data_IF_210817648823
#
_entry.id   IF_210817648823
#
_cell.length_a   1.000
_cell.length_b   1.000
_cell.length_c   1.000
_cell.angle_alpha   90.00
_cell.angle_beta   90.00
_cell.angle_gamma   90.00
#
_symmetry.space_group_name_H-M   'P 1'
#
loop_
_entity.id
_entity.type
_entity.pdbx_description
1 polymer ?
#
# COMPACT_ATOMS: atom_id res chain seq x y z
N UNK A 1 -60.15 69.12 -50.30
CA UNK A 1 -59.36 69.88 -49.89
C UNK A 1 -58.18 68.93 -49.19
N UNK A 2 -56.85 68.62 -49.84
CA UNK A 2 -55.82 68.37 -49.06
C UNK A 2 -55.67 67.43 -47.92
N UNK A 3 -55.25 66.43 -47.76
CA UNK A 3 -53.70 65.96 -47.93
C UNK A 3 -54.13 64.62 -46.87
N UNK A 4 -53.27 63.00 -47.16
CA UNK A 4 -52.33 61.99 -46.94
C UNK A 4 -52.95 61.67 -45.20
N UNK A 5 -52.33 60.47 -45.43
CA UNK A 5 -50.86 59.71 -44.98
C UNK A 5 -51.48 58.05 -45.10
N UNK A 6 -50.95 57.02 -45.86
CA UNK A 6 -51.30 55.75 -46.47
C UNK A 6 -50.13 55.34 -45.37
N UNK A 7 -50.90 54.08 -44.72
CA UNK A 7 -50.47 53.11 -43.28
C UNK A 7 -50.32 51.60 -44.09
N UNK A 8 -48.94 51.65 -44.47
CA UNK A 8 -48.04 50.06 -44.72
C UNK A 8 -47.75 49.68 -43.70
N UNK A 9 -48.59 47.87 -43.39
CA UNK A 9 -47.38 46.85 -43.46
C UNK A 9 -48.15 45.70 -43.27
N UNK A 10 -47.34 44.96 -44.01
CA UNK A 10 -47.74 43.14 -43.93
C UNK A 10 -47.05 42.66 -43.06
N UNK A 11 -47.16 41.38 -42.64
CA UNK A 11 -46.37 39.98 -42.96
C UNK A 11 -47.23 38.72 -42.13
N UNK A 12 -47.70 37.76 -43.03
CA UNK A 12 -47.61 36.49 -43.13
C UNK A 12 -46.62 35.48 -42.45
N UNK A 13 -46.91 34.97 -40.85
CA UNK A 13 -46.02 33.45 -40.88
C UNK A 13 -47.34 32.51 -39.67
N UNK A 14 -47.83 31.29 -40.70
CA UNK A 14 -48.36 30.46 -39.86
C UNK A 14 -47.72 29.73 -39.19
N UNK A 15 -47.82 29.58 -37.57
CA UNK A 15 -47.57 28.36 -36.76
C UNK A 15 -47.73 27.30 -37.15
N UNK A 16 -47.10 25.49 -37.59
CA UNK A 16 -47.76 24.34 -37.37
C UNK A 16 -46.32 23.92 -36.69
N UNK A 17 -47.19 23.62 -35.11
CA UNK A 17 -46.36 23.00 -34.45
C UNK A 17 -46.52 21.10 -34.61
N UNK A 18 -45.16 20.74 -34.56
CA UNK A 18 -45.03 19.45 -34.88
C UNK A 18 -44.79 18.92 -33.45
N UNK A 19 -45.50 18.16 -32.74
CA UNK A 19 -44.68 17.60 -31.54
C UNK A 19 -43.65 16.14 -31.88
N UNK A 20 -42.99 16.38 -32.38
CA UNK A 20 -42.23 14.87 -32.31
C UNK A 20 -41.88 14.35 -30.62
N UNK A 21 -42.65 13.34 -30.25
CA UNK A 21 -42.42 12.57 -29.04
C UNK A 21 -41.12 11.45 -29.74
N UNK A 22 -39.75 11.75 -29.85
CA UNK A 22 -38.49 11.41 -29.70
C UNK A 22 -38.62 11.03 -28.32
N UNK A 23 -39.22 10.40 -27.58
CA UNK A 23 -38.14 9.28 -26.26
C UNK A 23 -37.53 8.23 -27.03
N UNK A 24 -36.52 8.30 -27.68
CA UNK A 24 -35.63 7.21 -27.02
C UNK A 24 -35.29 6.67 -25.49
N UNK A 25 -35.89 5.86 -25.25
CA UNK A 25 -35.68 5.42 -23.86
C UNK A 25 -34.47 5.27 -23.77
N UNK A 26 -33.13 5.66 -23.95
CA UNK A 26 -31.68 4.98 -23.36
C UNK A 26 -31.76 4.65 -21.75
N UNK A 27 -32.48 3.61 -21.71
CA UNK A 27 -32.49 3.02 -20.28
C UNK A 27 -31.42 1.73 -20.76
N UNK A 28 -29.87 2.26 -20.61
CA UNK A 28 -28.93 1.49 -20.36
C UNK A 28 -28.77 2.23 -18.75
N UNK A 29 -29.55 2.11 -18.12
CA UNK A 29 -29.78 1.42 -16.66
C UNK A 29 -29.00 0.31 -16.26
N UNK A 30 -27.32 0.64 -16.25
CA UNK A 30 -26.51 -0.82 -15.63
C UNK A 30 -27.53 -1.49 -15.05
N UNK A 31 -28.19 -2.83 -15.05
CA UNK A 31 -28.76 -3.65 -14.30
C UNK A 31 -27.96 -3.79 -13.00
N UNK A 32 -28.33 -3.43 -12.07
CA UNK A 32 -28.08 -3.80 -9.98
C UNK A 32 -28.11 -5.42 -10.31
N UNK A 33 -26.60 -5.90 -10.36
CA UNK A 33 -25.94 -7.56 -10.05
C UNK A 33 -26.39 -7.32 -8.65
N UNK A 34 -26.47 -8.72 -8.27
CA UNK A 34 -26.13 -9.48 -7.00
C UNK A 34 -25.01 -10.62 -7.43
N UNK A 35 -24.18 -10.37 -6.55
CA UNK A 35 -22.84 -10.77 -6.28
C UNK A 35 -22.26 -11.61 -5.35
N UNK A 36 -21.96 -12.89 -5.78
CA UNK A 36 -21.49 -13.53 -4.59
C UNK A 36 -19.98 -13.80 -4.06
N UNK A 37 -19.52 -13.59 -3.19
CA UNK A 37 -18.07 -13.47 -3.24
C UNK A 37 -17.84 -15.24 -2.17
N UNK A 38 -17.02 -16.08 -2.64
CA UNK A 38 -16.96 -17.44 -1.29
C UNK A 38 -15.57 -17.39 -1.15
N UNK A 39 -15.20 -17.27 -0.34
CA UNK A 39 -13.68 -17.45 0.77
C UNK A 39 -13.52 -18.48 1.06
N UNK A 40 -12.67 -18.92 0.11
CA UNK A 40 -11.96 -20.42 0.39
C UNK A 40 -10.56 -20.16 1.52
N UNK A 41 -10.55 -21.05 2.44
CA UNK A 41 -9.30 -20.87 3.64
C UNK A 41 -8.39 -21.13 2.97
N UNK A 42 -7.08 -21.41 3.75
CA UNK A 42 -6.06 -21.49 3.13
C UNK A 42 -6.00 -22.69 3.45
N UNK A 43 -5.00 -23.61 2.64
CA UNK A 43 -4.33 -25.09 1.95
C UNK A 43 -3.71 -25.12 4.11
N UNK A 44 -4.04 -26.09 4.31
CA UNK A 44 -3.59 -26.65 5.53
C UNK A 44 -4.71 -26.79 6.58
N UNK A 45 -5.78 -25.91 6.86
CA UNK A 45 -6.91 -26.26 7.55
C UNK A 45 -7.84 -27.16 7.11
N UNK A 46 -8.60 -27.38 8.28
CA UNK A 46 -9.44 -28.34 8.42
C UNK A 46 -10.66 -28.20 7.21
N UNK A 47 -11.02 -29.31 6.86
CA UNK A 47 -12.04 -28.95 5.88
C UNK A 47 -13.31 -28.45 5.94
N UNK A 48 -13.73 -28.63 7.16
CA UNK A 48 -15.03 -27.78 7.49
C UNK A 48 -14.82 -26.89 8.38
N UNK A 49 -13.73 -26.46 8.17
CA UNK A 49 -13.50 -25.05 8.65
C UNK A 49 -13.96 -24.00 7.47
N UNK A 50 -14.87 -23.08 7.81
CA UNK A 50 -15.41 -22.09 6.34
C UNK A 50 -14.86 -20.48 7.14
N UNK A 51 -14.83 -19.68 6.09
CA UNK A 51 -14.36 -18.15 6.48
C UNK A 51 -15.76 -17.65 7.01
N UNK A 52 -16.39 -17.60 8.05
CA UNK A 52 -17.56 -17.40 8.03
C UNK A 52 -17.79 -15.97 8.83
N UNK A 53 -18.44 -15.70 9.40
CA UNK A 53 -18.72 -13.86 9.86
C UNK A 53 -17.71 -12.70 9.92
N UNK A 54 -16.81 -12.86 8.66
CA UNK A 54 -16.24 -11.91 8.20
C UNK A 54 -16.20 -10.94 6.93
N UNK A 55 -15.77 -9.53 6.92
CA UNK A 55 -16.52 -9.25 5.89
C UNK A 55 -15.02 -9.15 4.86
N UNK A 56 -16.02 -8.79 3.89
CA UNK A 56 -14.98 -9.08 2.61
C UNK A 56 -15.49 -7.30 1.67
N UNK A 57 -14.50 -7.12 1.52
CA UNK A 57 -14.83 -5.63 0.89
C UNK A 57 -15.09 -5.53 -0.93
N UNK A 58 -15.59 -5.50 -1.86
CA UNK A 58 -15.34 -5.24 -3.46
C UNK A 58 -15.69 -3.61 -3.71
N UNK A 59 -14.32 -3.07 -4.05
CA UNK A 59 -14.45 -1.23 -3.82
C UNK A 59 -14.92 -0.80 -3.08
N UNK A 60 -16.42 -0.05 -3.07
CA UNK A 60 -17.00 0.97 -2.21
C UNK A 60 -18.05 -0.29 -0.78
N UNK A 61 -18.20 -1.52 -1.69
CA UNK A 61 -19.35 -2.21 -1.23
C UNK A 61 -18.57 -2.94 -0.03
N UNK A 62 -19.42 -3.85 1.16
CA UNK A 62 -18.54 -4.26 2.06
C UNK A 62 -19.91 -5.62 2.25
N UNK A 63 -19.41 -6.46 2.36
CA UNK A 63 -20.40 -7.72 2.94
C UNK A 63 -20.10 -8.92 3.98
N UNK A 64 -20.59 -9.53 4.82
CA UNK A 64 -20.36 -10.33 5.78
C UNK A 64 -20.36 -11.91 5.80
N UNK A 65 -19.36 -12.99 5.43
CA UNK A 65 -19.39 -14.27 5.01
C UNK A 65 -20.97 -14.85 5.85
N UNK A 66 -21.59 -15.79 5.07
CA UNK A 66 -22.22 -16.60 6.18
C UNK A 66 -21.63 -17.86 6.49
N UNK A 67 -22.92 -18.62 7.00
CA UNK A 67 -22.39 -19.94 7.65
C UNK A 67 -21.37 -20.90 6.48
N UNK A 68 -21.42 -20.77 5.12
CA UNK A 68 -21.00 -20.87 3.81
C UNK A 68 -19.65 -20.45 3.64
N UNK A 69 -19.32 -19.51 4.18
CA UNK A 69 -18.09 -18.76 3.55
C UNK A 69 -18.39 -18.26 2.68
N UNK A 70 -19.58 -17.68 2.12
CA UNK A 70 -20.33 -16.68 1.52
C UNK A 70 -20.30 -15.44 1.43
N UNK A 71 -20.34 -14.10 1.07
CA UNK A 71 -20.35 -12.92 1.20
C UNK A 71 -21.34 -12.10 0.05
N UNK A 72 -22.54 -11.83 0.52
CA UNK A 72 -23.50 -11.44 -0.68
C UNK A 72 -23.92 -9.68 -0.70
N UNK A 73 -23.62 -9.49 -2.42
CA UNK A 73 -23.58 -7.77 -2.48
C UNK A 73 -24.61 -7.81 -3.52
N UNK A 74 -25.29 -6.40 -2.78
CA UNK A 74 -26.87 -6.27 -3.62
C UNK A 74 -26.67 -5.05 -4.48
N UNK A 75 -26.99 -5.19 -5.42
CA UNK A 75 -26.94 -3.59 -6.15
C UNK A 75 -25.32 -2.95 -6.65
N UNK A 76 -25.00 -4.04 -6.68
CA UNK A 76 -23.98 -4.37 -7.63
C UNK A 76 -23.76 -3.31 -9.15
N UNK A 77 -22.76 -2.61 -9.78
CA UNK A 77 -23.04 -1.77 -10.63
C UNK A 77 -21.55 -2.67 -12.06
N UNK A 78 -21.85 -3.17 -12.59
CA UNK A 78 -21.24 -3.80 -13.52
C UNK A 78 -20.02 -2.89 -13.85
N UNK A 79 -18.67 -3.03 -13.07
CA UNK A 79 -17.45 -2.66 -13.54
C UNK A 79 -15.94 -3.90 -12.71
N UNK A 80 -15.17 -2.95 -12.96
CA UNK A 80 -13.69 -3.50 -12.55
C UNK A 80 -13.92 -3.37 -10.82
N UNK A 81 -13.59 -4.06 -10.51
CA UNK A 81 -13.92 -4.12 -8.77
C UNK A 81 -12.25 -4.79 -7.75
N UNK A 82 -11.71 -4.03 -7.14
CA UNK A 82 -10.90 -4.97 -6.61
C UNK A 82 -11.94 -5.55 -5.12
N UNK A 83 -11.36 -6.68 -4.86
CA UNK A 83 -12.12 -7.54 -3.76
C UNK A 83 -10.83 -8.32 -2.98
N UNK A 84 -11.30 -8.11 -1.71
CA UNK A 84 -10.13 -8.00 -0.71
C UNK A 84 -11.15 -8.63 0.39
N UNK A 85 -10.36 -9.62 1.87
CA UNK A 85 -10.67 -10.17 3.10
C UNK A 85 -9.66 -10.11 4.01
N UNK A 86 -9.78 -9.90 4.96
CA UNK A 86 -9.16 -10.56 6.19
C UNK A 86 -9.66 -10.31 7.20
N UNK A 87 -8.61 -11.20 7.92
CA UNK A 87 -8.87 -11.66 9.77
C UNK A 87 -8.25 -11.98 10.17
N UNK A 88 -7.89 -11.66 11.74
CA UNK A 88 -6.61 -12.53 12.66
C UNK A 88 -6.95 -13.54 13.41
N UNK A 89 -6.53 -14.20 13.80
CA UNK A 89 -7.09 -15.63 14.30
C UNK A 89 -5.92 -15.31 15.55
N UNK A 90 -6.05 -15.98 16.69
CA UNK A 90 -5.13 -17.08 17.91
C UNK A 90 -4.47 -17.90 17.56
N UNK A 91 -3.34 -18.10 18.26
CA UNK A 91 -2.61 -19.34 18.27
C UNK A 91 -3.63 -20.70 18.41
N UNK A 92 -4.92 -20.36 19.89
CA UNK A 92 -5.29 -21.38 19.72
C UNK A 92 -6.63 -21.79 19.07
N UNK A 93 -7.01 -20.58 18.19
CA UNK A 93 -8.05 -20.59 17.04
C UNK A 93 -7.22 -20.91 15.50
N UNK A 94 -5.93 -20.73 15.55
CA UNK A 94 -4.89 -21.67 14.11
C UNK A 94 -4.73 -23.29 15.11
N UNK A 95 -4.75 -24.03 16.25
CA UNK A 95 -4.36 -24.86 16.54
C UNK A 95 -5.81 -25.62 16.41
N UNK A 96 -7.03 -24.92 16.83
CA UNK A 96 -8.19 -25.60 16.53
C UNK A 96 -8.77 -25.99 15.08
N UNK A 97 -8.41 -24.46 13.94
CA UNK A 97 -8.62 -24.90 13.16
C UNK A 97 -7.85 -25.44 12.26
N UNK A 98 -6.69 -26.02 12.02
CA UNK A 98 -5.43 -26.61 11.75
C UNK A 98 -4.87 -28.03 12.58
N UNK A 99 -5.35 -27.91 13.67
CA UNK A 99 -4.39 -29.19 13.99
C UNK A 99 -3.23 -29.05 14.33
N UNK A 100 -2.19 -28.30 13.90
CA UNK A 100 -0.43 -27.62 13.95
C UNK A 100 -0.54 -26.89 15.10
N UNK A 101 0.93 -27.29 15.85
CA UNK A 101 1.13 -26.27 17.07
C UNK A 101 1.12 -25.04 16.67
N UNK A 102 0.96 -24.23 17.17
CA UNK A 102 0.98 -22.71 17.09
C UNK A 102 2.55 -22.50 17.01
N UNK A 103 2.57 -21.57 16.37
CA UNK A 103 4.42 -20.95 16.68
C UNK A 103 4.56 -19.16 16.36
N UNK A 104 3.14 -18.84 16.74
CA UNK A 104 2.88 -17.51 16.63
C UNK A 104 1.88 -16.86 17.66
N UNK A 105 1.87 -16.05 18.32
CA UNK A 105 0.55 -15.60 19.31
C UNK A 105 -0.95 -15.05 18.76
N UNK A 106 -0.84 -14.76 16.75
CA UNK A 106 -1.58 -14.54 16.31
C UNK A 106 -1.21 -14.49 14.72
N UNK A 107 -1.87 -14.93 13.75
CA UNK A 107 -2.04 -14.98 12.59
C UNK A 107 -3.19 -14.23 11.74
N UNK A 108 -2.86 -14.32 10.56
CA UNK A 108 -3.46 -13.26 9.38
C UNK A 108 -4.14 -13.84 8.32
N UNK A 109 -5.69 -14.65 8.13
CA UNK A 109 -5.94 -15.19 7.07
C UNK A 109 -5.95 -13.97 6.14
N UNK A 110 -6.02 -13.58 4.76
CA UNK A 110 -6.20 -12.89 3.79
C UNK A 110 -5.96 -12.97 2.34
N UNK A 111 -6.72 -12.52 1.77
CA UNK A 111 -6.69 -12.69 0.01
C UNK A 111 -7.24 -11.33 -0.89
N UNK A 112 -6.76 -11.83 -1.96
CA UNK A 112 -7.50 -10.22 -2.69
C UNK A 112 -7.23 -10.85 -4.20
N UNK A 113 -7.91 -10.08 -5.01
CA UNK A 113 -8.68 -9.93 -6.17
C UNK A 113 -8.59 -8.59 -7.00
N UNK A 114 -7.48 -8.27 -7.88
CA UNK A 114 -7.92 -6.91 -8.19
C UNK A 114 -8.42 -6.66 -9.60
N UNK A 115 -8.57 -5.96 -9.63
CA UNK A 115 -9.53 -5.72 -11.31
C UNK A 115 -10.44 -6.95 -11.73
N UNK A 116 -10.81 -7.26 -10.62
CA UNK A 116 -12.01 -8.93 -11.36
C UNK A 116 -12.96 -7.76 -11.86
N UNK A 117 -13.47 -8.29 -13.23
CA UNK A 117 -14.09 -8.02 -14.06
C UNK A 117 -15.81 -8.42 -13.24
N UNK A 118 -16.61 -7.60 -13.22
CA UNK A 118 -18.17 -8.17 -12.49
C UNK A 118 -18.76 -7.54 -13.75
N UNK A 119 -19.29 -8.72 -14.39
CA UNK A 119 -20.33 -8.20 -15.68
C UNK A 119 -21.82 -8.94 -15.92
N UNK A 120 -22.13 -10.02 -14.81
CA UNK A 120 -23.30 -10.41 -14.55
C UNK A 120 -23.18 -10.49 -12.84
N UNK A 121 -24.30 -11.53 -12.23
CA UNK A 121 -24.54 -11.85 -11.14
C UNK A 121 -24.27 -13.71 -11.53
N UNK A 122 -22.98 -13.65 -10.04
CA UNK A 122 -22.10 -14.76 -10.05
C UNK A 122 -21.68 -14.79 -9.16
N UNK A 123 -21.20 -16.14 -8.80
CA UNK A 123 -20.27 -16.39 -7.33
C UNK A 123 -18.72 -16.51 -8.28
N UNK A 124 -17.67 -15.69 -7.43
CA UNK A 124 -16.47 -15.53 -7.50
C UNK A 124 -15.78 -16.35 -6.57
N UNK A 125 -14.74 -16.84 -6.35
CA UNK A 125 -13.80 -17.39 -5.57
C UNK A 125 -12.65 -16.83 -5.28
N UNK A 126 -12.83 -16.85 -3.60
CA UNK A 126 -11.82 -15.66 -3.30
C UNK A 126 -10.42 -16.17 -2.55
N UNK A 127 -9.31 -16.95 -2.79
CA UNK A 127 -8.77 -17.81 -2.66
C UNK A 127 -7.71 -16.85 -1.19
N UNK A 128 -7.29 -17.36 -0.46
CA UNK A 128 -6.68 -17.14 1.11
C UNK A 128 -5.48 -17.37 1.18
N UNK A 129 -4.68 -17.08 1.91
CA UNK A 129 -3.43 -17.29 2.57
C UNK A 129 -3.22 -16.71 4.19
N UNK A 130 -2.36 -17.65 4.88
CA UNK A 130 -2.21 -17.42 6.15
C UNK A 130 -0.58 -16.43 6.46
N UNK A 131 -0.74 -15.76 7.35
CA UNK A 131 0.88 -15.18 7.96
C UNK A 131 0.63 -15.33 9.49
N UNK A 132 1.76 -15.32 9.99
CA UNK A 132 2.44 -14.81 11.18
C UNK A 132 1.56 -13.16 11.59
N UNK A 133 1.13 -12.98 12.63
CA UNK A 133 1.23 -11.64 12.76
C UNK A 133 2.29 -10.82 13.32
N UNK A 134 2.62 -10.03 12.69
CA UNK A 134 4.28 -9.35 13.44
C UNK A 134 4.54 -8.71 14.50
N UNK A 135 5.22 -8.72 14.65
CA UNK A 135 5.26 -7.56 16.66
C UNK A 135 5.65 -6.27 15.82
N UNK A 136 6.59 -6.01 14.45
CA UNK A 136 7.19 -4.76 14.27
C UNK A 136 6.58 -4.41 12.87
N UNK A 137 5.22 -3.36 12.37
CA UNK A 137 4.90 -2.99 11.16
C UNK A 137 5.71 -1.85 10.75
N UNK A 138 5.76 -1.69 9.09
CA UNK A 138 6.11 -0.23 8.45
C UNK A 138 4.77 0.16 8.73
N UNK A 139 4.79 1.34 9.73
CA UNK A 139 3.79 2.47 9.45
C UNK A 139 3.25 3.74 8.81
N UNK A 140 4.60 4.13 8.59
CA UNK A 140 4.60 5.30 7.26
C UNK A 140 5.86 5.36 6.49
N UNK A 141 5.28 5.61 4.94
CA UNK A 141 6.29 5.77 3.75
C UNK A 141 6.25 7.37 3.89
N UNK A 142 6.95 8.17 3.82
CA UNK A 142 7.76 9.87 3.26
C UNK A 142 8.22 9.78 2.35
N UNK A 143 7.34 9.64 0.94
CA UNK A 143 8.32 10.00 -0.27
C UNK A 143 7.93 10.76 -0.77
N UNK A 144 6.78 11.87 -0.78
CA UNK A 144 6.73 12.47 -1.53
C UNK A 144 7.23 14.02 -1.61
N UNK A 145 7.61 14.51 -0.22
CA UNK A 145 8.83 15.46 -0.41
C UNK A 145 7.32 16.44 -0.61
N UNK A 146 7.78 18.01 -0.72
CA UNK A 146 7.33 19.27 -0.54
C UNK A 146 7.94 20.27 -1.74
N UNK A 147 7.30 20.99 -1.37
CA UNK A 147 7.57 22.34 -2.14
C UNK A 147 8.20 23.79 -0.87
N UNK A 148 9.38 23.84 -0.95
CA UNK A 148 10.00 24.77 0.08
C UNK A 148 9.32 26.14 -0.04
N UNK A 149 9.25 27.19 0.95
CA UNK A 149 9.03 28.84 1.43
C UNK A 149 8.97 29.40 0.13
N UNK A 150 9.75 29.04 -1.15
CA UNK A 150 10.33 29.44 -1.86
C UNK A 150 9.66 28.90 -3.69
N UNK A 151 9.24 27.90 -3.28
CA UNK A 151 8.15 27.23 -4.52
C UNK A 151 9.09 26.05 -4.91
N UNK A 152 10.56 26.68 -4.63
CA UNK A 152 11.73 25.06 -5.01
C UNK A 152 11.25 23.39 -4.38
N UNK A 153 11.81 22.72 -5.03
CA UNK A 153 11.58 21.22 -4.77
C UNK A 153 12.39 20.68 -3.39
N UNK A 154 11.86 20.38 -2.56
CA UNK A 154 12.76 19.68 -1.34
C UNK A 154 12.31 18.46 -0.72
N UNK A 155 13.24 17.60 -0.53
CA UNK A 155 13.30 16.20 -0.45
C UNK A 155 14.22 15.45 0.64
N UNK A 156 14.45 16.41 1.39
CA UNK A 156 15.68 16.16 2.64
C UNK A 156 14.94 15.13 3.46
N UNK A 157 13.38 15.49 3.70
CA UNK A 157 13.14 14.64 4.96
C UNK A 157 11.80 13.86 4.51
N UNK A 158 12.94 12.96 3.60
CA UNK A 158 12.08 11.76 3.35
C UNK A 158 12.69 10.78 4.84
N UNK A 159 11.35 10.13 5.04
CA UNK A 159 11.20 8.87 5.87
C UNK A 159 10.40 7.29 5.82
N UNK A 160 10.73 6.75 6.97
CA UNK A 160 10.11 5.45 6.84
C UNK A 160 9.74 5.22 8.82
N UNK A 161 8.72 5.21 8.57
CA UNK A 161 8.18 4.83 10.08
C UNK A 161 8.23 3.18 10.47
N UNK A 162 8.82 2.65 11.44
CA UNK A 162 8.15 1.23 12.08
C UNK A 162 7.75 1.11 13.55
N UNK A 163 6.35 0.71 13.38
CA UNK A 163 6.06 0.46 14.85
C UNK A 163 5.66 -0.53 15.37
N UNK A 164 5.64 -0.58 16.70
CA UNK A 164 6.02 -2.15 17.37
C UNK A 164 3.91 -2.14 17.74
N UNK A 165 3.30 -3.25 16.83
CA UNK A 165 2.22 -3.34 17.27
C UNK A 165 1.79 -4.74 18.76
N UNK A 166 2.80 -5.06 18.40
CA UNK A 166 2.53 -6.12 19.72
C UNK A 166 2.44 -5.63 21.18
N UNK A 167 2.20 -6.74 22.29
CA UNK A 167 1.76 -6.20 23.82
C UNK A 167 2.55 -6.13 24.47
N UNK A 168 3.98 -6.77 23.78
CA UNK A 168 5.96 -6.77 24.60
C UNK A 168 6.51 -5.80 23.98
N UNK A 169 7.75 -5.90 24.47
CA UNK A 169 8.77 -4.89 23.61
C UNK A 169 9.12 -5.67 22.96
N UNK A 170 10.11 -5.03 22.08
CA UNK A 170 10.82 -5.94 20.92
C UNK A 170 12.14 -5.69 20.37
N UNK A 171 12.81 -6.57 20.72
CA UNK A 171 13.96 -5.78 19.87
C UNK A 171 14.12 -6.02 18.36
N UNK A 172 14.78 -5.02 17.85
CA UNK A 172 14.68 -4.19 16.27
C UNK A 172 16.33 -4.87 15.85
N UNK A 173 17.33 -5.05 16.80
CA UNK A 173 18.50 -5.11 16.41
C UNK A 173 18.84 -6.14 15.45
N UNK A 174 19.50 -5.75 14.18
CA UNK A 174 20.13 -6.42 12.91
C UNK A 174 18.61 -6.89 12.21
N UNK A 175 17.15 -6.11 12.53
CA UNK A 175 16.47 -6.39 11.88
C UNK A 175 16.48 -5.67 10.19
N UNK A 176 16.20 -6.02 9.18
CA UNK A 176 16.21 -5.78 7.81
C UNK A 176 15.02 -4.94 7.16
N UNK A 177 14.90 -3.87 6.29
CA UNK A 177 14.11 -3.17 5.60
C UNK A 177 14.65 -2.85 4.20
N UNK A 178 14.09 -3.11 2.87
CA UNK A 178 14.60 -3.09 1.87
C UNK A 178 13.77 -2.20 0.99
N UNK A 179 14.27 -1.08 0.12
CA UNK A 179 13.02 -0.71 -0.85
C UNK A 179 13.27 -1.77 -2.32
N UNK A 180 12.10 -1.94 -2.53
CA UNK A 180 11.85 -2.71 -3.53
C UNK A 180 11.92 -2.14 -5.10
N UNK A 181 12.81 -2.59 -6.08
CA UNK A 181 13.00 -2.03 -7.09
C UNK A 181 11.99 -0.97 -7.87
N UNK A 182 12.05 -0.18 -8.59
CA UNK A 182 11.48 1.18 -9.16
C UNK A 182 11.49 1.35 -10.61
N UNK A 183 11.79 0.35 -11.27
CA UNK A 183 11.99 0.65 -12.69
C UNK A 183 10.61 1.08 -13.37
N UNK A 184 10.63 1.83 -14.29
CA UNK A 184 8.98 2.03 -14.97
C UNK A 184 8.64 0.63 -15.56
N UNK A 185 9.02 -0.49 -15.56
CA UNK A 185 8.07 -1.80 -15.63
C UNK A 185 8.79 -2.64 -14.43
N UNK A 186 8.38 -3.81 -14.14
CA UNK A 186 8.52 -4.21 -13.25
C UNK A 186 9.58 -4.84 -13.38
N UNK A 187 11.13 -5.55 -12.64
CA UNK A 187 12.50 -6.14 -13.08
C UNK A 187 12.21 -7.46 -13.95
N UNK A 188 10.79 -8.02 -12.88
CA UNK A 188 9.97 -9.25 -13.04
C UNK A 188 8.83 -9.61 -12.67
N UNK A 189 7.94 -10.12 -13.54
CA UNK A 189 6.68 -9.95 -13.87
C UNK A 189 6.48 -10.94 -12.70
N UNK A 190 5.22 -10.24 -11.56
CA UNK A 190 4.45 -11.53 -10.47
C UNK A 190 4.36 -12.65 -11.33
N UNK A 191 4.28 -13.86 -10.53
CA UNK A 191 4.36 -15.19 -11.31
C UNK A 191 5.29 -16.17 -11.73
N UNK A 192 6.39 -15.21 -12.34
CA UNK A 192 7.89 -15.97 -12.73
C UNK A 192 8.84 -16.59 -12.00
N UNK A 193 8.76 -15.75 -10.41
CA UNK A 193 9.62 -16.19 -10.00
C UNK A 193 9.10 -16.22 -8.22
N UNK A 194 7.89 -17.03 -7.68
CA UNK A 194 7.00 -17.05 -6.79
C UNK A 194 7.84 -17.02 -5.79
N UNK A 195 8.61 -17.12 -5.23
CA UNK A 195 9.63 -17.17 -4.09
C UNK A 195 10.62 -15.99 -3.67
N UNK A 196 10.95 -15.26 -4.85
CA UNK A 196 11.71 -13.76 -5.19
C UNK A 196 10.87 -12.87 -5.49
N UNK A 197 11.46 -11.48 -4.43
CA UNK A 197 11.22 -10.58 -4.73
C UNK A 197 12.20 -9.47 -5.14
N UNK A 198 12.67 -7.88 -5.52
CA UNK A 198 14.16 -7.79 -5.92
C UNK A 198 14.07 -6.64 -5.53
N UNK A 199 14.88 -6.08 -4.43
CA UNK A 199 15.02 -5.49 -3.92
C UNK A 199 16.21 -4.47 -4.63
N UNK A 200 16.23 -3.14 -4.75
CA UNK A 200 17.25 -2.01 -5.07
C UNK A 200 18.07 -1.40 -3.97
N UNK A 201 17.78 -1.57 -2.39
CA UNK A 201 18.51 -1.22 -1.64
C UNK A 201 18.23 -1.86 -0.30
N UNK A 202 19.27 -2.49 0.42
CA UNK A 202 18.87 -3.37 1.27
C UNK A 202 19.46 -2.59 2.83
N UNK A 203 18.73 -1.85 3.67
CA UNK A 203 19.65 -1.46 4.93
C UNK A 203 19.31 -2.58 6.07
N UNK A 204 20.03 -2.33 7.39
CA UNK A 204 19.92 -3.28 8.70
C UNK A 204 20.18 -2.37 9.62
N UNK A 205 19.13 -2.30 10.49
CA UNK A 205 19.39 -1.38 12.27
C UNK A 205 20.76 -1.88 13.24
N UNK A 206 21.35 -1.30 13.47
CA UNK A 206 22.21 -1.86 14.01
C UNK A 206 22.42 -2.64 14.56
N UNK A 207 22.90 -4.16 14.43
CA UNK A 207 23.35 -5.22 15.03
C UNK A 207 24.31 -5.32 16.69
N UNK A 208 24.68 -4.35 16.55
CA UNK A 208 26.15 -4.78 17.84
C UNK A 208 24.42 -3.93 18.95
N UNK A 209 24.36 -4.74 20.01
CA UNK A 209 23.44 -4.33 20.86
C UNK A 209 21.96 -4.66 20.88
N UNK A 210 21.15 -3.99 21.87
CA UNK A 210 19.92 -4.09 22.07
C UNK A 210 19.18 -2.77 21.22
N UNK A 211 18.02 -2.84 20.73
CA UNK A 211 17.31 -2.12 19.84
C UNK A 211 16.36 -2.49 20.23
N UNK A 212 15.60 -1.81 21.83
CA UNK A 212 14.00 -1.83 22.04
C UNK A 212 13.10 -1.01 22.37
N UNK A 213 12.00 -1.76 21.31
CA UNK A 213 10.84 -0.80 20.85
C UNK A 213 10.00 -1.20 21.74
N UNK A 214 9.09 -0.36 22.93
CA UNK A 214 7.90 -0.55 23.60
C UNK A 214 6.92 -0.69 23.30
N UNK A 215 5.74 -1.45 23.43
CA UNK A 215 4.65 -1.70 22.94
C UNK A 215 3.86 -0.66 22.34
N UNK A 216 2.90 -0.42 21.47
CA UNK A 216 2.71 0.74 20.82
C UNK A 216 3.67 2.30 20.05
N UNK A 217 5.06 1.83 20.34
CA UNK A 217 6.17 2.75 20.02
C UNK A 217 6.19 2.82 18.55
N UNK A 218 6.70 3.70 18.10
CA UNK A 218 8.03 3.82 16.61
C UNK A 218 9.06 4.14 16.66
N UNK A 219 9.41 3.85 15.82
CA UNK A 219 10.89 4.29 15.27
C UNK A 219 10.90 5.05 14.00
N UNK A 220 11.53 5.86 13.60
CA UNK A 220 11.83 7.03 12.53
C UNK A 220 13.46 6.16 11.79
N UNK A 221 12.92 6.25 10.74
CA UNK A 221 14.65 6.21 10.01
C UNK A 221 14.35 7.31 8.59
N UNK A 222 15.68 8.36 8.68
CA UNK A 222 15.23 9.33 8.42
C UNK A 222 16.69 9.61 6.97
N UNK A 223 16.10 10.32 6.05
CA UNK A 223 17.30 10.69 4.81
C UNK A 223 18.35 11.59 5.44
N UNK A 224 17.76 12.62 6.05
CA UNK A 224 18.57 13.74 6.85
C UNK A 224 17.38 14.03 8.31
N UNK A 225 17.87 13.63 9.40
CA UNK A 225 17.66 13.72 10.89
C UNK A 225 17.51 15.26 11.36
N UNK A 226 17.31 15.61 10.94
CA UNK A 226 17.19 17.44 11.47
C UNK A 226 15.97 18.03 11.22
N UNK A 227 15.59 19.25 11.43
CA UNK A 227 14.46 20.22 11.68
C UNK A 227 14.20 20.57 10.24
N UNK A 228 12.84 20.17 9.46
CA UNK A 228 12.71 20.41 8.42
C UNK A 228 11.32 21.54 8.14
N UNK A 229 11.12 21.85 8.93
CA UNK A 229 9.68 22.69 9.00
C UNK A 229 10.27 23.89 8.88
N UNK A 230 11.02 24.64 8.65
CA UNK A 230 11.86 25.57 7.56
C UNK A 230 11.32 25.63 6.41
N UNK A 231 11.39 24.44 5.34
CA UNK A 231 11.00 23.76 4.45
C UNK A 231 9.64 23.10 4.06
N UNK A 232 9.09 23.41 4.95
CA UNK A 232 7.46 23.02 4.72
C UNK A 232 7.11 21.25 4.91
N UNK A 233 8.34 20.95 5.39
CA UNK A 233 8.46 19.11 5.98
C UNK A 233 8.20 19.18 7.53
N UNK A 234 8.44 17.91 8.01
CA UNK A 234 8.24 17.93 9.85
C UNK A 234 9.45 18.20 10.38
N UNK A 235 9.70 18.14 11.28
CA UNK A 235 10.57 17.74 12.47
C UNK A 235 11.18 16.30 12.90
N UNK A 236 12.30 16.32 12.15
CA UNK A 236 12.69 14.74 12.21
C UNK A 236 14.51 14.99 13.11
N UNK A 237 14.60 15.86 13.77
CA UNK A 237 15.47 16.03 14.65
C UNK A 237 15.41 15.06 16.12
N UNK A 238 14.67 14.38 15.89
CA UNK A 238 14.06 13.39 16.99
C UNK A 238 14.29 12.06 16.20
N UNK A 239 14.65 12.06 15.29
CA UNK A 239 14.34 10.57 14.25
C UNK A 239 15.30 9.46 14.94
N UNK A 240 15.13 8.49 15.26
CA UNK A 240 16.49 7.62 16.01
C UNK A 240 16.98 6.82 15.34
N UNK A 241 16.53 7.07 13.88
CA UNK A 241 17.93 6.80 12.95
C UNK A 241 18.27 7.58 11.71
N UNK A 242 19.04 7.05 11.47
CA UNK A 242 19.57 8.31 9.82
C UNK A 242 20.56 6.97 8.79
N UNK A 243 19.49 7.24 7.81
CA UNK A 243 20.31 6.78 6.36
C UNK A 243 21.33 7.68 5.82
N UNK A 244 22.60 7.48 6.56
CA UNK A 244 23.49 8.82 6.02
C UNK A 244 23.71 8.77 4.98
N UNK A 245 23.63 10.36 4.57
CA UNK A 245 23.95 10.53 2.85
C UNK A 245 25.78 10.67 3.26
N UNK A 246 26.52 9.83 2.54
CA UNK A 246 27.99 9.73 2.50
C UNK A 246 28.38 10.57 1.31
N UNK A 247 27.75 11.15 0.79
CA UNK A 247 27.79 12.08 -0.89
C UNK A 247 27.54 13.28 -0.29
N UNK A 248 26.83 13.69 0.53
CA UNK A 248 27.19 14.99 1.39
C UNK A 248 25.78 16.12 0.47
N UNK A 249 24.50 15.20 0.13
CA UNK A 249 23.87 15.73 -0.92
C UNK A 249 22.04 16.19 0.12
N UNK A 250 22.77 15.15 1.37
CA UNK A 250 21.40 15.74 2.12
C UNK A 250 22.35 16.47 3.56
N UNK A 251 22.08 17.17 4.95
CA UNK A 251 22.49 17.68 5.89
C UNK A 251 22.50 16.50 6.90
N UNK A 252 23.21 15.47 7.44
CA UNK A 252 23.51 14.45 8.39
C UNK A 252 23.30 14.95 9.34
N UNK A 253 22.46 14.37 10.97
CA UNK A 253 22.80 14.78 12.10
C UNK A 253 23.47 13.74 12.37
N UNK A 254 25.04 14.57 13.65
CA UNK A 254 25.75 13.43 13.62
C UNK A 254 25.73 12.85 15.27
N UNK A 255 24.45 13.46 15.91
CA UNK A 255 24.36 12.59 16.57
C UNK A 255 22.67 11.68 16.67
N UNK A 256 22.42 11.63 15.66
CA UNK A 256 21.47 10.51 14.97
C UNK A 256 21.91 9.44 14.57
N UNK A 257 21.94 7.97 15.18
CA UNK A 257 22.63 6.56 14.85
C UNK A 257 22.55 6.33 13.15
N UNK A 258 23.36 5.75 13.10
CA UNK A 258 23.10 5.40 11.47
C UNK A 258 22.42 4.01 10.94
N UNK A 259 21.60 3.74 10.44
CA UNK A 259 21.25 2.68 9.77
C UNK A 259 22.38 2.00 8.69
N UNK A 260 22.80 0.60 8.37
CA UNK A 260 24.09 -0.07 7.70
C UNK A 260 23.24 -0.17 6.12
N UNK A 261 24.12 0.48 5.48
CA UNK A 261 23.84 0.28 4.33
C UNK A 261 24.38 -1.58 3.11
N UNK A 262 23.73 -2.23 3.32
CA UNK A 262 23.94 -3.25 3.21
C UNK A 262 24.22 -3.46 1.14
N UNK A 263 23.10 -3.29 0.88
CA UNK A 263 23.24 -3.34 -0.95
C UNK A 263 22.56 -1.56 -1.30
N UNK A 264 23.08 -1.39 -2.34
CA UNK A 264 22.46 -0.66 -3.44
C UNK A 264 22.89 -0.73 -4.70
N UNK A 265 21.26 -0.82 -5.45
CA UNK A 265 21.67 -0.80 -7.18
C UNK A 265 22.28 0.68 -7.82
N UNK A 266 22.61 1.66 -6.75
CA UNK A 266 23.00 2.89 -7.28
C UNK A 266 23.98 3.37 -6.61
N UNK A 267 25.72 3.45 -6.75
CA UNK A 267 26.17 4.03 -5.35
C UNK A 267 26.46 5.35 -5.75
N UNK A 268 25.71 5.93 -6.38
CA UNK A 268 26.13 7.48 -6.29
C UNK A 268 24.37 7.97 -5.23
N UNK A 269 23.93 7.06 -4.57
CA UNK A 269 22.70 7.50 -4.05
C UNK A 269 23.14 6.37 -2.61
N UNK A 270 23.68 7.19 -1.47
CA UNK A 270 23.92 6.54 -0.10
C UNK A 270 22.53 6.78 1.14
N UNK A 271 21.78 7.71 0.53
CA UNK A 271 20.26 7.67 1.55
C UNK A 271 19.49 7.11 0.94
N UNK A 272 18.24 6.22 1.39
CA UNK A 272 17.24 5.85 0.88
C UNK A 272 16.66 6.75 -0.08
N UNK A 273 16.94 5.47 -1.35
CA UNK A 273 16.34 6.14 -2.26
C UNK A 273 14.75 6.02 -2.65
N UNK A 274 14.18 6.53 -1.65
CA UNK A 274 12.33 7.11 -2.03
C UNK A 274 12.47 7.97 -2.89
N UNK A 275 11.99 7.18 -4.13
CA UNK A 275 11.59 7.71 -5.49
C UNK A 275 10.53 8.30 -5.29
N UNK A 276 10.02 10.02 -5.63
CA UNK A 276 9.34 11.38 -5.60
C UNK A 276 8.21 10.79 -6.86
N UNK A 277 7.29 11.08 -5.83
CA UNK A 277 5.61 10.35 -6.31
C UNK A 277 5.61 8.99 -6.99
N UNK A 278 6.56 7.80 -6.65
CA UNK A 278 6.34 6.67 -6.65
C UNK A 278 7.04 6.37 -7.94
N UNK A 279 7.08 4.67 -8.07
CA UNK A 279 6.82 3.71 -6.83
C UNK A 279 8.03 3.80 -5.82
N UNK A 280 7.69 3.45 -4.39
CA UNK A 280 8.24 3.60 -3.33
C UNK A 280 7.72 2.18 -2.51
N UNK A 281 7.42 1.27 -3.07
CA UNK A 281 7.54 -0.39 -2.17
C UNK A 281 8.86 -0.33 -0.88
N UNK A 282 8.31 -1.07 0.04
CA UNK A 282 9.00 -0.86 1.06
C UNK A 282 8.70 -2.24 1.67
N UNK A 283 9.88 -3.45 2.16
CA UNK A 283 9.60 -4.25 3.15
C UNK A 283 10.48 -4.16 4.12
N UNK A 284 10.26 -4.95 5.73
CA UNK A 284 10.72 -5.24 6.52
C UNK A 284 10.98 -6.86 6.65
N UNK A 285 11.91 -7.56 6.65
CA UNK A 285 12.56 -8.86 6.53
C UNK A 285 13.74 -9.32 7.91
N UNK A 286 13.75 -10.55 8.45
CA UNK A 286 14.78 -11.08 9.36
C UNK A 286 15.16 -12.30 8.93
N UNK A 287 16.67 -12.75 9.08
CA UNK A 287 17.39 -13.61 8.32
C UNK A 287 18.52 -13.53 9.22
N UNK A 288 18.76 -15.39 9.51
CA UNK A 288 20.03 -15.34 9.93
C UNK A 288 21.14 -15.79 8.66
N UNK A 289 20.71 -15.43 7.65
CA UNK A 289 21.45 -15.59 6.56
C UNK A 289 22.61 -14.35 6.04
N UNK A 290 23.67 -14.58 5.76
CA UNK A 290 24.42 -13.37 5.59
C UNK A 290 23.80 -12.35 3.70
N UNK A 291 22.89 -11.60 4.13
CA UNK A 291 22.46 -11.01 3.00
C UNK A 291 23.67 -10.54 1.62
N UNK A 292 24.72 -9.84 1.97
CA UNK A 292 25.60 -9.55 1.41
C UNK A 292 25.96 -10.71 0.25
N UNK A 293 25.73 -12.25 0.61
CA UNK A 293 25.82 -13.08 -0.30
C UNK A 293 24.64 -13.59 -1.33
N UNK A 294 24.06 -12.76 -1.12
CA UNK A 294 22.46 -13.01 -1.58
C UNK A 294 22.92 -12.28 -3.46
N UNK A 295 22.34 -13.55 -3.96
CA UNK A 295 21.88 -13.41 -5.41
C UNK A 295 21.71 -11.90 -5.90
N UNK A 296 22.50 -11.54 -6.99
CA UNK A 296 22.37 -9.84 -7.68
C UNK A 296 21.88 -10.77 -9.42
N UNK A 297 20.76 -9.72 -10.06
CA UNK A 297 20.06 -9.77 -10.66
C UNK A 297 19.83 -9.05 -11.49
N UNK A 298 20.37 -8.79 -13.14
CA UNK A 298 19.69 -7.86 -14.13
C UNK A 298 18.30 -7.96 -13.84
N UNK A 299 17.27 -6.96 -14.61
CA UNK A 299 16.00 -7.26 -15.55
C UNK A 299 15.64 -8.38 -15.88
N UNK A 300 14.62 -9.06 -15.85
CA UNK A 300 14.47 -10.48 -16.72
C UNK A 300 14.82 -10.01 -18.24
N UNK A 301 15.37 -10.89 -18.77
CA UNK A 301 15.66 -10.63 -20.27
C UNK A 301 17.12 -9.80 -20.67
N UNK A 302 17.40 -9.32 -19.54
CA UNK A 302 18.90 -8.22 -19.96
C UNK A 302 20.15 -9.02 -18.71
N UNK A 303 21.28 -8.52 -19.61
CA UNK A 303 22.35 -8.92 -19.57
C UNK A 303 23.26 -7.66 -18.87
N UNK A 304 22.79 -6.73 -18.87
CA UNK A 304 23.72 -5.36 -18.73
C UNK A 304 22.35 -3.71 -17.88
N UNK A 305 22.88 -3.19 -16.66
CA UNK A 305 22.47 -2.30 -16.66
C UNK A 305 21.72 -2.25 -14.99
N UNK A 306 20.68 -2.04 -14.19
CA UNK A 306 20.28 -2.05 -13.06
C UNK A 306 20.60 -3.40 -12.50
N UNK A 307 21.10 -4.07 -11.07
CA UNK A 307 21.05 -5.40 -10.88
C UNK A 307 20.57 -4.52 -9.22
N UNK A 308 19.80 -5.95 -9.02
CA UNK A 308 18.47 -6.00 -7.72
C UNK A 308 19.15 -7.38 -7.32
N UNK A 309 18.98 -7.30 -5.75
CA UNK A 309 18.85 -8.37 -4.98
C UNK A 309 17.80 -9.09 -4.96
N UNK A 310 18.16 -10.56 -5.49
CA UNK A 310 17.20 -11.66 -5.67
C UNK A 310 17.01 -12.10 -4.04
N UNK A 311 15.60 -11.54 -3.37
CA UNK A 311 15.20 -11.70 -2.00
C UNK A 311 14.33 -12.61 -1.88
N UNK A 312 14.59 -13.76 -0.74
CA UNK A 312 13.54 -15.00 -0.54
C UNK A 312 12.38 -14.27 0.02
N UNK A 313 11.08 -14.39 -0.54
CA UNK A 313 9.62 -14.28 0.14
C UNK A 313 9.52 -14.49 1.49
N UNK A 314 10.44 -16.18 1.77
CA UNK A 314 10.14 -16.48 2.88
C UNK A 314 10.81 -15.94 4.58
N UNK A 315 11.44 -14.76 4.14
CA UNK A 315 12.41 -13.86 5.20
C UNK A 315 11.67 -12.54 5.53
N UNK A 316 10.43 -12.19 4.23
CA UNK A 316 9.84 -10.93 4.63
C UNK A 316 8.36 -11.15 5.65
N UNK A 317 8.57 -10.27 6.15
CA UNK A 317 8.05 -10.30 7.65
C UNK A 317 6.93 -9.17 7.13
N UNK A 318 6.81 -7.75 6.82
CA UNK A 318 6.00 -6.70 6.51
C UNK A 318 6.10 -6.11 5.26
N UNK A 319 5.15 -5.63 4.06
CA UNK A 319 5.44 -5.40 3.06
C UNK A 319 4.44 -3.91 2.75
N UNK A 320 4.79 -2.90 2.44
CA UNK A 320 3.92 -1.82 1.79
C UNK A 320 3.78 -1.46 0.30
N UNK A 321 3.08 -1.87 -0.77
CA UNK A 321 3.02 -1.60 -1.98
C UNK A 321 2.64 -0.37 -2.11
N UNK A 322 3.79 0.67 -2.52
CA UNK A 322 3.60 1.79 -2.90
C UNK A 322 3.41 1.92 -4.73
N UNK A 323 2.37 2.59 -5.40
CA UNK A 323 2.65 2.58 -6.40
C UNK A 323 2.91 3.69 -7.26
N UNK A 324 3.23 3.99 -7.97
CA UNK A 324 3.43 5.41 -8.90
C UNK A 324 1.65 5.40 -9.24
N UNK A 325 1.11 6.91 -9.20
CA UNK A 325 0.08 7.65 -9.48
C UNK A 325 0.19 8.25 -10.73
N UNK A 326 -0.36 8.49 -11.88
CA UNK A 326 0.09 8.77 -13.03
C UNK A 326 -1.54 9.27 -13.49
N UNK A 327 -1.45 10.48 -14.62
CA UNK A 327 -2.51 10.83 -15.15
C UNK A 327 -3.53 10.45 -15.36
N UNK A 328 -3.12 8.74 -15.80
CA UNK A 328 -4.01 8.08 -16.81
C UNK A 328 -4.86 6.59 -15.52
N UNK A 329 -4.30 7.31 -14.41
CA UNK A 329 -4.82 6.74 -13.09
C UNK A 329 -3.49 5.31 -12.86
N UNK A 330 -3.73 4.69 -11.74
CA UNK A 330 -2.64 3.77 -11.24
C UNK A 330 -2.62 2.59 -11.82
N UNK A 331 -1.33 2.15 -12.56
CA UNK A 331 -1.14 0.88 -13.26
C UNK A 331 -0.67 -0.33 -12.34
N UNK A 332 -1.86 -1.27 -11.60
CA UNK A 332 -1.44 -2.43 -11.15
C UNK A 332 -1.19 -3.38 -11.34
N UNK A 333 -0.42 -3.24 -13.20
CA UNK A 333 0.11 -4.50 -13.50
C UNK A 333 1.85 -4.40 -13.04
N UNK A 334 2.34 -2.95 -12.89
CA UNK A 334 3.50 -2.34 -11.45
C UNK A 334 3.53 -3.12 -10.53
N UNK A 335 2.95 -4.10 -9.95
CA UNK A 335 3.14 -4.54 -8.53
C UNK A 335 4.38 -5.21 -8.55
N UNK A 336 5.06 -4.77 -7.47
CA UNK A 336 6.38 -5.96 -7.03
C UNK A 336 5.79 -7.37 -6.24
N UNK A 337 5.15 -6.91 -5.05
CA UNK A 337 4.72 -7.53 -3.49
C UNK A 337 3.86 -8.91 -4.41
N UNK A 338 4.12 -10.44 -4.10
CA UNK A 338 2.89 -10.97 -4.20
C UNK A 338 1.80 -11.06 -2.92
N UNK A 339 0.72 -11.30 -3.43
CA UNK A 339 -0.73 -11.26 -2.69
C UNK A 339 -0.56 -11.54 -1.45
N UNK A 340 0.37 -12.49 -0.24
CA UNK A 340 0.74 -13.20 0.51
C UNK A 340 1.15 -11.68 1.20
N UNK A 341 2.16 -11.38 0.80
CA UNK A 341 3.28 -9.95 1.14
C UNK A 341 1.97 -8.88 1.52
N UNK A 342 1.24 -8.61 0.34
CA UNK A 342 0.72 -7.55 0.23
C UNK A 342 -0.01 -7.24 -1.02
N UNK A 343 -1.38 -7.84 -0.55
CA UNK A 343 -2.58 -8.10 -1.88
C UNK A 343 -3.10 -6.97 -2.45
N UNK A 344 -2.93 -5.99 -1.46
CA UNK A 344 -3.09 -4.32 -2.52
C UNK A 344 -1.96 -3.64 -2.66
N UNK A 345 -2.30 -2.12 -2.52
CA UNK A 345 -1.50 -1.05 -3.18
C UNK A 345 -2.14 -0.09 -2.05
N UNK A 346 -0.86 0.72 -2.39
CA UNK A 346 -1.07 2.49 -1.84
C UNK A 346 -0.29 3.16 -2.91
N UNK A 347 -0.79 4.21 -2.90
CA UNK A 347 0.13 5.68 -3.52
C UNK A 347 -0.53 7.39 -2.92
N UNK A 348 0.49 7.68 -3.43
CA UNK A 348 0.41 9.27 -3.04
C UNK A 348 -0.47 9.86 -4.35
N UNK A 349 -1.92 10.71 -3.98
CA UNK A 349 -2.18 11.18 -4.93
C UNK A 349 -1.53 12.14 -6.13
N UNK A 350 -0.64 12.57 -6.20
CA UNK A 350 0.03 13.64 -6.85
C UNK A 350 0.64 12.65 -8.27
N UNK A 351 1.05 12.85 -9.02
CA UNK A 351 1.77 12.05 -10.58
C UNK A 351 3.05 12.38 -9.82
N UNK A 352 3.41 14.27 -9.44
CA UNK A 352 4.85 14.18 -9.43
C UNK A 352 5.29 14.30 -8.09
N UNK A 353 4.45 14.02 -7.03
CA UNK A 353 4.52 14.36 -5.60
C UNK A 353 4.86 16.07 -5.31
N UNK A 354 5.59 16.28 -4.20
CA UNK A 354 5.87 17.69 -3.53
C UNK A 354 4.21 18.34 -3.29
N UNK A 355 3.74 17.13 -2.45
CA UNK A 355 2.67 17.88 -2.14
C UNK A 355 2.85 17.42 -0.39
N UNK A 356 3.80 16.81 0.15
CA UNK A 356 3.65 16.39 1.82
C UNK A 356 2.99 15.08 2.37
N UNK A 357 2.35 14.42 1.15
CA UNK A 357 1.71 13.34 1.67
C UNK A 357 2.41 12.12 1.78
N UNK A 358 2.15 11.59 3.19
CA UNK A 358 2.64 10.35 4.03
C UNK A 358 1.53 9.27 3.39
N UNK A 359 2.34 8.26 3.16
CA UNK A 359 1.15 6.69 2.96
C UNK A 359 1.88 6.24 4.46
N UNK A 360 0.24 6.19 5.46
CA UNK A 360 0.37 5.70 6.73
C UNK A 360 -0.81 4.35 6.79
N UNK A 361 -0.01 3.87 7.66
CA UNK A 361 -1.22 2.76 8.44
C UNK A 361 -2.04 3.09 9.46
N UNK A 362 -3.64 2.83 8.96
CA UNK A 362 -4.47 3.15 9.77
C UNK A 362 -4.33 2.14 11.29
N UNK A 363 -5.41 3.04 11.84
CA UNK A 363 -5.29 2.36 13.28
C UNK A 363 -6.38 1.31 13.43
N UNK A 364 -6.53 -0.14 13.38
CA UNK A 364 -7.58 -1.02 13.37
C UNK A 364 -8.29 -0.91 14.86
N UNK A 365 -7.65 -0.83 15.83
CA UNK A 365 -8.24 -0.56 17.21
C UNK A 365 -7.62 -0.20 18.35
N UNK A 366 -7.99 0.35 19.29
CA UNK A 366 -6.99 1.09 20.35
C UNK A 366 -8.00 -0.08 21.31
N UNK A 367 -6.41 -0.77 22.80
CA UNK A 367 -6.81 -1.55 23.23
C UNK A 367 -5.86 -1.33 24.60
N UNK A 368 -6.61 -1.43 25.31
CA UNK A 368 -6.27 -0.66 27.04
C UNK A 368 -4.96 0.41 26.94
N UNK A 369 -5.65 0.97 25.76
CA UNK A 369 -4.57 2.84 25.68
C UNK A 369 -3.21 2.87 24.61
N UNK A 370 -3.37 1.42 24.06
CA UNK A 370 -2.27 1.07 23.35
C UNK A 370 -2.85 1.21 21.74
N UNK A 371 -2.42 1.84 20.94
CA UNK A 371 -2.69 1.43 19.45
C UNK A 371 -2.10 0.71 18.63
N UNK A 372 -3.27 -0.06 17.85
CA UNK A 372 -3.00 -1.16 17.20
C UNK A 372 -3.61 -0.73 15.70
N UNK A 373 -2.38 -1.38 15.16
CA UNK A 373 -2.42 -0.51 13.46
C UNK A 373 -3.24 -1.95 12.53
N UNK A 374 -3.67 -0.99 11.66
CA UNK A 374 -4.05 -2.54 10.80
C UNK A 374 -2.90 -3.49 10.14
N UNK A 375 -3.08 -4.62 10.11
CA UNK A 375 -2.33 -5.47 9.37
C UNK A 375 -2.89 -6.58 8.75
N UNK A 376 -3.25 -6.53 7.18
CA UNK A 376 -4.72 -7.60 6.69
C UNK A 376 -3.66 -8.04 5.54
N UNK A 377 -2.01 -7.53 5.16
CA UNK A 377 -1.26 -8.08 4.19
C UNK A 377 -1.81 -7.13 3.29
N UNK A 378 -2.72 -6.22 2.86
CA UNK A 378 -3.59 -5.47 2.03
C UNK A 378 -3.26 -3.81 1.94
N UNK A 379 -2.20 -3.24 1.72
CA UNK A 379 -2.03 -1.57 1.43
C UNK A 379 -3.38 -1.04 1.42
N UNK A 380 -4.49 -1.55 0.75
CA UNK A 380 -5.63 -0.81 -0.01
C UNK A 380 -6.52 -0.77 1.06
N UNK A 381 -6.79 -1.82 1.87
CA UNK A 381 -7.12 -1.78 3.45
C UNK A 381 -6.35 -1.02 4.16
N UNK A 382 -5.05 -1.09 4.42
CA UNK A 382 -4.26 -0.92 5.93
C UNK A 382 -3.75 0.53 5.95
N UNK A 383 -3.49 0.59 4.70
CA UNK A 383 -3.20 2.35 4.41
C UNK A 383 -3.95 3.37 3.80
N UNK A 384 -3.91 4.62 4.35
CA UNK A 384 -4.81 5.85 4.06
C UNK A 384 -3.51 6.72 3.44
N UNK A 385 -3.93 8.16 2.91
CA UNK A 385 -2.72 9.13 2.32
C UNK A 385 -3.08 10.29 2.93
N UNK A 386 -2.17 11.13 3.71
CA UNK A 386 -2.56 12.67 4.00
C UNK A 386 -1.66 13.73 4.08
N UNK A 387 -1.25 14.64 4.01
CA UNK A 387 0.09 15.51 3.84
C UNK A 387 -0.54 16.05 5.13
N UNK A 388 -1.52 16.08 5.99
CA UNK A 388 -1.31 16.71 7.47
C UNK A 388 -0.70 15.71 8.85
N UNK A 389 -0.88 13.83 8.39
CA UNK A 389 -0.12 13.02 9.44
C UNK A 389 1.11 12.95 9.42
N UNK A 390 1.56 13.42 11.04
CA UNK A 390 3.17 13.96 11.02
C UNK A 390 3.31 12.36 11.75
N UNK A 391 4.78 12.40 11.90
CA UNK A 391 5.62 10.81 12.62
C UNK A 391 5.16 10.76 13.83
N UNK A 392 4.92 9.29 14.53
CA UNK A 392 4.35 9.35 15.29
C UNK A 392 2.63 9.60 15.89
N UNK A 393 1.92 9.85 14.93
CA UNK A 393 0.72 10.11 15.07
C UNK A 393 -0.33 8.83 14.38
N UNK A 394 -1.14 8.27 15.07
CA UNK A 394 -1.93 7.55 14.35
C UNK A 394 -3.94 7.83 14.33
N UNK A 395 -4.48 7.46 13.22
CA UNK A 395 -5.68 7.67 13.18
C UNK A 395 -6.82 6.05 12.47
#
# INVERSE_FOLDING_TARGET
>A
MNRTISFITKMMFAAVTVIMAACSSDDNATQALTVQVKVSMPEGFKSDILYTGHTVTMGKYTAITNEKGIATFEGVIPDLYDISTSCEITAEEYEEMTGNDPQNENYVISGSLLKYTVGSSTTIELQTSISAKQSIVISKVYYAGTKDNNNKNYLAGKYIEFFNNSDQTVDIAGLYFGLVESESTPAYTLGSTPEYIYLKQIYRFPSNGVTEVAPGASIIVANSAIDHTGNNEVDLSKADFEAKDTQGKTTNNPATPAVELIYTTFPTISNMNLVQGGPCSVVLFSTDEDVTSWETVYVDGKDKGSKFVKTPVKYIMDGVECLKNKSTGVDKNSKRLYNYIDAGYQYTEATTGYTGEVVYRKTAKTENGRTILADTNNSSNDFAVSAEIKPREYK
#
